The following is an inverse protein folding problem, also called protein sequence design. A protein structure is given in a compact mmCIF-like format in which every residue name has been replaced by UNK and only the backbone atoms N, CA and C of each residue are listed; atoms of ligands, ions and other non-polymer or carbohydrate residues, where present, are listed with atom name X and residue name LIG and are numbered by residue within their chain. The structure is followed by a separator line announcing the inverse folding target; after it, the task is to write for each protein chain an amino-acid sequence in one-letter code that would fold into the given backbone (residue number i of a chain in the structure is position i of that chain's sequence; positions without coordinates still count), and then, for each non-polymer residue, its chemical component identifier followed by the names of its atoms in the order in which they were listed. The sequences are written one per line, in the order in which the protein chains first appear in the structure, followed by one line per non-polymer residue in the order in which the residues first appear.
data_IF_711333425861
#
_entry.id   IF_711333425861
#
_cell.length_a   1.000
_cell.length_b   1.000
_cell.length_c   1.000
_cell.angle_alpha   90.00
_cell.angle_beta   90.00
_cell.angle_gamma   90.00
#
_symmetry.space_group_name_H-M   'P 1'
#
loop_
_entity.id
_entity.type
_entity.pdbx_description
1 polymer ?
#
# COMPACT_ATOMS: atom_id res chain seq x y z
N UNK A 1 60.22 28.25 -14.70
CA UNK A 1 59.31 28.99 -14.03
C UNK A 1 58.10 27.91 -14.71
N UNK A 2 57.09 26.99 -14.44
CA UNK A 2 56.28 26.75 -15.08
C UNK A 2 55.26 26.81 -14.81
N UNK A 3 54.42 27.59 -15.33
CA UNK A 3 52.79 28.19 -15.35
C UNK A 3 52.23 26.53 -15.39
N UNK A 4 50.93 26.39 -14.98
CA UNK A 4 50.16 24.74 -14.35
C UNK A 4 49.01 25.65 -14.61
N UNK A 5 48.64 25.40 -15.90
CA UNK A 5 47.27 25.92 -15.90
C UNK A 5 46.00 24.84 -15.94
N UNK A 6 45.04 25.71 -15.20
CA UNK A 6 43.77 24.94 -14.02
C UNK A 6 42.79 25.24 -15.12
N UNK A 7 42.45 24.14 -16.02
CA UNK A 7 41.28 24.24 -16.72
C UNK A 7 40.12 23.86 -15.95
N UNK A 8 39.25 24.90 -15.18
CA UNK A 8 38.42 25.15 -15.06
C UNK A 8 36.71 24.58 -15.80
N UNK A 9 36.55 23.48 -15.63
CA UNK A 9 35.09 23.22 -16.24
C UNK A 9 33.63 23.56 -15.23
N UNK A 10 32.71 24.24 -15.76
CA UNK A 10 31.71 24.78 -15.75
C UNK A 10 30.76 24.38 -16.31
N UNK A 11 30.26 23.46 -15.68
CA UNK A 11 28.95 22.67 -16.58
C UNK A 11 27.67 23.83 -15.83
N UNK A 12 27.27 24.18 -16.69
CA UNK A 12 25.88 24.48 -16.78
C UNK A 12 24.46 23.96 -16.78
N UNK A 13 24.05 24.05 -15.94
CA UNK A 13 22.71 23.25 -16.03
C UNK A 13 21.99 24.56 -16.43
N UNK A 14 21.11 23.92 -17.43
CA UNK A 14 20.04 24.97 -18.12
C UNK A 14 18.49 24.09 -17.38
N UNK A 15 17.59 25.17 -17.30
CA UNK A 15 16.79 25.33 -16.47
C UNK A 15 15.36 25.22 -17.15
N UNK A 16 15.07 23.50 -17.93
CA UNK A 16 13.94 23.43 -18.57
C UNK A 16 12.90 23.30 -17.59
N UNK A 17 11.78 24.23 -18.51
CA UNK A 17 11.03 25.23 -18.14
C UNK A 17 9.62 24.58 -17.91
N UNK A 18 9.20 23.88 -16.87
CA UNK A 18 7.80 22.57 -17.15
C UNK A 18 6.74 23.63 -17.55
N UNK A 19 6.23 23.47 -18.82
CA UNK A 19 4.64 24.24 -19.08
C UNK A 19 3.89 23.44 -17.71
N UNK A 20 2.92 24.34 -17.02
CA UNK A 20 2.06 24.45 -15.70
C UNK A 20 0.27 23.54 -17.32
N UNK A 21 0.66 22.08 -16.07
CA UNK A 21 -0.49 21.71 -16.84
C UNK A 21 -1.71 21.82 -16.13
N UNK A 22 -2.82 22.83 -16.20
CA UNK A 22 -3.89 22.97 -15.62
C UNK A 22 -4.70 21.57 -15.06
N UNK A 23 -4.55 21.54 -13.53
CA UNK A 23 -4.94 20.32 -12.94
C UNK A 23 -6.95 20.73 -13.28
N UNK A 24 -7.64 19.98 -13.90
CA UNK A 24 -9.45 20.44 -14.11
C UNK A 24 -9.75 20.18 -13.07
N UNK A 25 -10.57 20.87 -12.30
CA UNK A 25 -11.45 20.51 -11.14
C UNK A 25 -11.53 19.13 -10.90
N UNK A 26 -11.79 18.48 -9.88
CA UNK A 26 -12.56 17.07 -9.45
C UNK A 26 -13.78 16.94 -9.38
N UNK A 27 -14.68 16.76 -10.25
CA UNK A 27 -15.99 16.48 -10.54
C UNK A 27 -16.24 15.48 -8.79
N UNK A 28 -16.94 15.80 -8.19
CA UNK A 28 -17.16 15.08 -6.72
C UNK A 28 -17.98 13.98 -7.19
N UNK A 29 -16.72 12.78 -7.03
CA UNK A 29 -17.50 11.00 -7.11
C UNK A 29 -17.51 10.59 -5.79
N UNK A 30 -18.63 10.03 -5.47
CA UNK A 30 -18.25 9.27 -4.15
C UNK A 30 -17.55 7.86 -4.43
N UNK A 31 -16.58 7.93 -3.31
CA UNK A 31 -15.97 6.94 -3.31
C UNK A 31 -16.68 5.77 -2.25
N UNK A 32 -17.20 4.71 -2.39
CA UNK A 32 -17.54 4.18 -1.31
C UNK A 32 -16.63 2.55 -0.96
N UNK A 33 -15.75 3.24 0.09
CA UNK A 33 -15.11 1.82 0.56
C UNK A 33 -15.93 1.20 1.13
N UNK A 34 -16.13 -0.36 0.87
CA UNK A 34 -16.91 -1.28 2.28
C UNK A 34 -15.80 -1.94 2.48
N UNK A 35 -15.91 -2.13 3.51
CA UNK A 35 -14.51 -3.45 4.41
C UNK A 35 -15.98 -4.42 3.61
N UNK A 36 -15.94 -5.70 3.59
CA UNK A 36 -17.08 -7.26 3.60
C UNK A 36 -16.90 -7.64 4.56
N UNK A 37 -17.73 -8.58 4.78
CA UNK A 37 -17.30 -9.76 5.92
C UNK A 37 -16.76 -10.49 5.62
N UNK A 38 -16.01 -11.35 6.80
CA UNK A 38 -14.47 -11.99 7.30
C UNK A 38 -15.42 -13.01 6.91
N UNK A 39 -14.88 -14.02 5.98
CA UNK A 39 -14.28 -15.16 6.00
C UNK A 39 -14.20 -15.97 4.60
N UNK A 40 -13.44 -15.97 3.64
CA UNK A 40 -12.72 -16.73 2.74
C UNK A 40 -12.21 -17.44 2.77
N UNK A 41 -12.35 -19.04 2.73
CA UNK A 41 -11.35 -19.76 2.82
C UNK A 41 -10.15 -19.89 1.90
N UNK A 42 -8.98 -19.65 2.60
CA UNK A 42 -7.35 -19.56 2.34
C UNK A 42 -6.85 -21.02 1.61
N UNK A 43 -7.58 -21.36 0.20
CA UNK A 43 -6.28 -22.29 -0.35
C UNK A 43 -5.11 -22.56 0.46
N UNK A 44 -4.77 -24.31 0.57
CA UNK A 44 -3.89 -24.39 0.92
C UNK A 44 -1.80 -24.22 0.83
N UNK A 45 -1.52 -23.05 0.16
CA UNK A 45 -0.71 -22.41 0.61
C UNK A 45 -0.50 -21.94 2.19
N UNK A 46 0.51 -21.84 2.69
CA UNK A 46 0.62 -21.29 4.29
C UNK A 46 0.66 -19.63 3.96
N UNK A 47 -0.69 -19.41 4.53
CA UNK A 47 -0.71 -17.82 4.12
C UNK A 47 0.46 -16.96 5.21
N UNK A 48 1.11 -15.83 4.60
CA UNK A 48 1.78 -15.52 5.49
C UNK A 48 1.54 -13.99 5.98
N UNK A 49 0.16 -13.88 6.61
CA UNK A 49 -0.44 -13.27 7.58
C UNK A 49 -0.03 -12.59 8.88
N UNK A 50 0.33 -11.51 8.91
CA UNK A 50 1.40 -11.01 9.76
C UNK A 50 0.59 -10.14 11.09
N UNK A 51 0.50 -10.60 12.17
CA UNK A 51 -0.07 -9.63 13.29
C UNK A 51 1.41 -8.38 14.35
N UNK A 52 1.67 -7.50 13.81
CA UNK A 52 3.02 -6.68 14.13
C UNK A 52 2.79 -6.50 15.64
N UNK A 53 1.39 -6.35 16.22
CA UNK A 53 1.27 -5.94 17.91
C UNK A 53 1.59 -7.32 18.15
N UNK A 54 0.93 -8.59 17.68
CA UNK A 54 1.32 -10.10 18.49
C UNK A 54 3.13 -9.96 18.10
N UNK A 55 3.50 -10.33 17.28
CA UNK A 55 5.27 -10.33 17.02
C UNK A 55 6.12 -9.25 18.49
N UNK A 56 5.39 -7.67 18.42
CA UNK A 56 6.22 -7.10 19.69
C UNK A 56 5.96 -7.53 21.12
N UNK A 57 4.68 -7.67 21.12
CA UNK A 57 4.15 -9.06 22.01
C UNK A 57 4.77 -10.12 22.61
N UNK A 58 4.62 -10.66 22.13
CA UNK A 58 5.87 -11.70 22.23
C UNK A 58 7.48 -11.43 22.68
N UNK A 59 7.75 -10.46 21.74
CA UNK A 59 9.04 -10.24 22.10
C UNK A 59 9.34 -9.30 23.39
N UNK A 60 8.11 -8.41 23.67
CA UNK A 60 8.25 -8.00 25.63
C UNK A 60 7.87 -9.32 26.09
N UNK A 61 7.14 -10.52 25.78
CA UNK A 61 6.85 -11.38 26.87
C UNK A 61 8.54 -12.68 26.97
N UNK A 62 9.24 -11.89 25.57
CA UNK A 62 10.56 -13.33 26.01
C UNK A 62 11.22 -12.10 26.80
N UNK A 63 11.20 -10.80 26.59
CA UNK A 63 11.77 -9.92 27.88
C UNK A 63 11.55 -9.49 28.70
N UNK A 64 10.43 -10.42 29.21
CA UNK A 64 10.43 -9.82 30.76
C UNK A 64 10.70 -11.40 31.53
N UNK A 65 11.31 -12.15 30.84
CA UNK A 65 11.74 -13.65 31.61
C UNK A 65 13.23 -12.51 32.38
N UNK A 66 13.83 -11.67 32.03
CA UNK A 66 15.17 -11.06 32.20
C UNK A 66 15.04 -9.55 32.74
N UNK A 67 13.87 -8.78 32.27
CA UNK A 67 14.25 -7.88 32.90
C UNK A 67 12.61 -7.24 33.37
N UNK A 68 12.14 -6.48 34.17
CA UNK A 68 10.58 -6.31 35.06
C UNK A 68 9.56 -5.28 34.05
N UNK A 69 9.39 -5.65 32.99
CA UNK A 69 8.52 -4.84 32.30
C UNK A 69 7.15 -4.51 33.06
N UNK A 70 6.82 -3.26 33.07
CA UNK A 70 5.08 -3.12 33.59
C UNK A 70 4.50 -2.18 32.19
N UNK A 71 5.21 -1.95 31.06
CA UNK A 71 4.27 -1.61 30.47
C UNK A 71 4.29 -1.28 28.79
N UNK A 72 4.02 -1.27 27.90
CA UNK A 72 4.72 -1.08 26.62
C UNK A 72 3.76 -0.71 25.49
N UNK A 73 4.28 0.20 24.35
CA UNK A 73 3.23 0.00 23.63
C UNK A 73 4.19 0.63 21.73
N UNK A 74 3.45 0.33 20.80
CA UNK A 74 3.89 0.46 19.59
C UNK A 74 3.46 2.05 19.07
N UNK A 75 2.55 2.44 19.00
CA UNK A 75 2.03 3.67 19.13
C UNK A 75 2.14 4.77 19.62
N UNK A 76 1.93 6.46 18.81
CA UNK A 76 2.04 7.39 18.85
C UNK A 76 1.23 7.43 20.62
N UNK A 77 0.31 7.05 20.67
CA UNK A 77 -0.41 7.24 22.02
C UNK A 77 -0.13 6.72 23.58
N UNK A 78 0.83 5.65 23.00
CA UNK A 78 1.76 5.25 24.69
C UNK A 78 2.35 6.51 25.39
N UNK A 79 2.42 6.21 26.67
CA UNK A 79 2.91 7.68 27.56
C UNK A 79 4.51 7.73 27.01
N UNK A 80 5.71 7.26 27.03
CA UNK A 80 6.34 6.86 26.15
C UNK A 80 7.00 8.74 25.19
N UNK A 81 6.15 8.14 24.66
CA UNK A 81 5.98 9.21 23.19
C UNK A 81 5.20 10.58 23.61
N UNK A 82 4.03 10.69 24.60
CA UNK A 82 3.28 11.56 24.79
C UNK A 82 3.97 12.38 25.94
N UNK A 83 4.66 12.22 26.88
CA UNK A 83 5.57 12.42 27.81
C UNK A 83 6.72 13.38 27.69
N UNK A 84 6.90 13.43 26.49
CA UNK A 84 8.92 13.47 25.73
C UNK A 84 9.37 12.79 26.57
N UNK A 85 9.22 11.36 26.93
CA UNK A 85 10.83 10.55 27.27
C UNK A 85 11.60 9.93 26.04
N UNK A 86 10.90 10.05 24.79
CA UNK A 86 11.84 9.99 23.68
C UNK A 86 13.61 10.75 23.14
N UNK A 87 13.93 10.38 23.01
CA UNK A 87 15.19 10.76 22.63
C UNK A 87 15.30 11.22 21.27
N UNK A 88 16.39 12.65 20.98
CA UNK A 88 15.97 12.92 19.67
C UNK A 88 16.54 11.69 18.36
N UNK A 89 15.42 11.89 17.73
CA UNK A 89 15.54 11.36 16.31
C UNK A 89 14.56 10.09 16.52
N UNK A 90 14.35 10.08 17.75
CA UNK A 90 13.21 8.93 18.31
C UNK A 90 11.74 9.06 17.92
N UNK A 91 11.12 8.02 17.09
CA UNK A 91 9.78 8.01 16.40
C UNK A 91 9.06 6.62 16.95
N UNK A 92 7.76 6.46 16.99
CA UNK A 92 6.76 5.44 16.76
C UNK A 92 6.99 4.59 15.62
N UNK A 93 6.51 3.53 15.69
CA UNK A 93 6.78 2.47 14.22
C UNK A 93 5.41 3.87 13.30
N UNK A 94 6.17 3.86 12.29
CA UNK A 94 5.19 4.33 10.88
C UNK A 94 5.86 3.00 9.71
N UNK A 95 4.41 2.91 8.92
CA UNK A 95 4.25 1.99 8.29
C UNK A 95 4.48 2.76 6.45
N UNK A 96 5.24 2.26 5.28
CA UNK A 96 5.45 3.23 4.40
C UNK A 96 5.13 2.23 2.58
N UNK A 97 4.46 1.99 2.28
CA UNK A 97 3.85 1.36 1.38
C UNK A 97 5.09 1.75 -0.02
N UNK A 98 6.07 1.37 -0.34
CA UNK A 98 7.19 1.45 -1.29
C UNK A 98 6.82 2.04 -2.57
N UNK A 99 6.11 0.40 -2.87
CA UNK A 99 5.70 -0.02 -4.46
C UNK A 99 4.94 -0.75 -4.11
N UNK A 100 3.70 -0.44 -5.53
CA UNK A 100 2.66 -1.59 -5.31
C UNK A 100 2.37 -2.03 -6.98
N UNK A 101 2.87 -2.96 -7.45
CA UNK A 101 2.79 -3.69 -8.67
C UNK A 101 1.97 -4.48 -8.80
N UNK A 102 1.63 -4.45 -10.00
CA UNK A 102 0.85 -5.57 -11.06
C UNK A 102 1.56 -6.29 -11.98
N UNK A 103 1.76 -7.93 -11.58
CA UNK A 103 2.41 -8.71 -12.27
C UNK A 103 1.39 -10.19 -13.24
N UNK A 104 2.60 -10.19 -13.94
CA UNK A 104 1.76 -11.85 -14.89
C UNK A 104 -0.15 -11.53 -14.94
N UNK A 105 -0.39 -10.63 -15.78
CA UNK A 105 -1.61 -10.60 -16.34
C UNK A 105 -2.20 -12.18 -17.02
N UNK A 106 -2.90 -12.08 -16.04
CA UNK A 106 -3.25 -14.04 -16.25
C UNK A 106 -4.96 -14.38 -16.95
N UNK A 107 -5.59 -13.35 -17.27
CA UNK A 107 -7.15 -13.80 -17.79
C UNK A 107 -7.53 -12.33 -18.25
N UNK A 108 -8.60 -12.23 -19.31
CA UNK A 108 -8.87 -11.57 -19.87
C UNK A 108 -10.44 -12.28 -19.93
N UNK A 109 -11.04 -11.98 -19.16
CA UNK A 109 -12.82 -12.70 -19.38
C UNK A 109 -13.58 -11.51 -20.01
N UNK A 110 -14.06 -11.25 -20.87
CA UNK A 110 -15.02 -10.82 -22.26
C UNK A 110 -16.35 -11.24 -21.62
N UNK A 111 -16.87 -10.74 -20.89
CA UNK A 111 -18.30 -10.82 -20.62
C UNK A 111 -19.08 -10.53 -22.30
N UNK A 112 -20.02 -11.75 -22.71
CA UNK A 112 -20.99 -11.68 -23.94
C UNK A 112 -22.39 -10.24 -23.64
N UNK A 113 -22.09 -10.22 -22.00
CA UNK A 113 -23.33 -9.54 -21.59
C UNK A 113 -23.74 -7.83 -22.16
N UNK A 114 -25.23 -7.50 -22.31
CA UNK A 114 -25.34 -6.21 -22.98
C UNK A 114 -25.80 -5.52 -21.88
N UNK A 115 -24.36 -4.76 -21.77
CA UNK A 115 -24.52 -3.52 -19.88
C UNK A 115 -25.45 -2.57 -20.96
N UNK A 116 -26.23 -1.53 -20.36
CA UNK A 116 -26.42 -0.46 -20.52
C UNK A 116 -25.10 0.55 -19.98
N UNK A 117 -24.93 1.57 -21.39
CA UNK A 117 -23.97 2.57 -20.80
C UNK A 117 -24.32 3.19 -19.43
N UNK A 118 -25.38 3.70 -19.43
CA UNK A 118 -25.81 4.36 -18.05
C UNK A 118 -25.60 3.38 -16.68
N UNK A 119 -25.47 2.12 -16.77
CA UNK A 119 -25.25 1.14 -15.85
C UNK A 119 -24.26 0.81 -15.67
N UNK A 120 -22.86 1.06 -16.52
CA UNK A 120 -21.62 0.76 -16.64
C UNK A 120 -21.27 1.47 -15.11
N UNK A 121 -20.44 0.93 -14.58
CA UNK A 121 -19.58 0.59 -13.36
C UNK A 121 -18.38 -0.25 -13.71
N UNK A 122 -17.09 1.05 -13.64
CA UNK A 122 -15.54 0.18 -13.79
C UNK A 122 -15.34 -0.19 -11.87
N UNK A 123 -14.87 -1.25 -11.32
CA UNK A 123 -14.72 -1.84 -10.50
C UNK A 123 -13.71 -2.43 -10.23
N UNK A 124 -12.70 -2.00 -9.34
CA UNK A 124 -11.32 -2.46 -9.19
C UNK A 124 -11.38 -2.93 -7.61
N UNK A 125 -10.57 -4.28 -7.77
CA UNK A 125 -10.96 -5.07 -6.60
C UNK A 125 -9.31 -5.44 -5.75
N UNK A 126 -9.31 -5.56 -4.96
CA UNK A 126 -7.75 -5.99 -4.58
C UNK A 126 -8.13 -7.04 -3.08
N UNK A 127 -8.00 -8.83 -3.63
CA UNK A 127 -7.93 -9.41 -2.45
C UNK A 127 -6.13 -9.58 -2.18
N UNK A 128 -6.64 -9.56 -0.78
CA UNK A 128 -4.88 -10.30 -0.18
C UNK A 128 -4.75 -10.97 0.58
N UNK A 129 -3.81 -11.66 0.18
CA UNK A 129 -3.75 -13.14 0.46
C UNK A 129 -2.84 -13.49 1.57
N UNK A 130 -2.01 -12.50 1.40
CA UNK A 130 -0.09 -12.65 2.46
C UNK A 130 -0.55 -11.08 3.01
N UNK A 131 -1.30 -10.66 3.91
CA UNK A 131 -1.79 -9.93 4.36
C UNK A 131 -0.69 -9.16 6.22
N UNK A 132 -1.27 -7.89 6.28
CA UNK A 132 -0.45 -7.37 7.91
C UNK A 132 -2.08 -6.74 8.60
N UNK A 133 -1.70 -6.71 9.84
CA UNK A 133 -2.25 -6.61 10.76
C UNK A 133 -1.41 -5.43 11.97
N UNK A 134 -1.52 -3.88 12.09
CA UNK A 134 -1.14 -3.17 13.19
C UNK A 134 -1.81 -2.35 13.46
N UNK A 135 -1.15 -1.29 14.56
CA UNK A 135 -1.70 -0.88 15.16
C UNK A 135 -1.68 0.91 14.73
N UNK A 136 -1.48 0.84 13.11
CA UNK A 136 -0.77 2.10 12.41
C UNK A 136 -1.27 1.97 11.29
N UNK A 137 -1.83 3.24 10.38
CA UNK A 137 -1.86 3.11 8.88
C UNK A 137 -1.21 2.42 7.77
N UNK A 138 -1.38 2.39 6.67
CA UNK A 138 -0.74 2.37 5.62
C UNK A 138 -1.51 2.48 4.23
N UNK A 139 -1.55 4.04 4.51
CA UNK A 139 -2.42 4.35 2.83
C UNK A 139 -1.14 4.02 2.36
N UNK A 140 -1.63 3.96 0.72
CA UNK A 140 -1.21 3.96 -0.65
C UNK A 140 -2.27 5.00 -1.60
N UNK A 141 -1.38 5.28 -2.22
CA UNK A 141 -2.50 6.48 -3.70
C UNK A 141 -2.23 5.78 -4.56
N UNK A 142 -3.00 4.69 -4.88
CA UNK A 142 -3.36 3.62 -6.69
C UNK A 142 -3.48 4.06 -7.37
N UNK A 143 -2.91 4.02 -8.58
CA UNK A 143 -3.66 4.48 -10.21
C UNK A 143 -4.26 3.69 -10.85
N UNK A 144 -5.45 3.63 -10.65
CA UNK A 144 -6.38 2.43 -12.03
C UNK A 144 -6.95 3.23 -12.70
N UNK A 145 -7.18 2.55 -13.95
CA UNK A 145 -7.05 1.00 -13.75
C UNK A 145 -5.38 0.40 -14.01
N UNK A 146 -4.79 -0.43 -12.82
CA UNK A 146 -3.58 -0.77 -13.01
C UNK A 146 -2.74 -1.59 -14.42
N UNK A 147 -4.12 -2.55 -15.44
CA UNK A 147 -3.61 -3.44 -15.89
C UNK A 147 -4.16 -2.96 -17.51
N UNK A 148 -3.72 -1.03 -17.99
CA UNK A 148 -3.66 -0.26 -18.49
C UNK A 148 -3.08 -1.55 -20.11
N UNK A 149 -3.70 -0.46 -21.35
CA UNK A 149 -2.94 -0.88 -22.48
C UNK A 149 -2.33 0.63 -22.78
N UNK A 150 -1.43 0.64 -23.69
CA UNK A 150 -0.39 1.02 -23.75
C UNK A 150 -1.04 2.98 -23.97
N UNK A 151 -1.94 2.81 -24.93
CA UNK A 151 -2.80 3.74 -25.54
C UNK A 151 -3.93 4.64 -24.48
N UNK A 152 -4.34 4.00 -23.20
CA UNK A 152 -5.20 4.62 -22.29
C UNK A 152 -4.93 5.60 -21.93
N UNK A 153 -5.39 6.55 -22.06
CA UNK A 153 -5.35 8.19 -21.55
C UNK A 153 -5.91 8.41 -20.10
N UNK A 154 -6.70 7.75 -19.76
CA UNK A 154 -7.04 7.82 -18.57
C UNK A 154 -7.04 7.09 -17.45
N UNK A 155 -7.04 7.72 -16.17
CA UNK A 155 -6.27 6.86 -15.00
C UNK A 155 -6.80 7.99 -14.07
N UNK A 156 -6.82 7.34 -12.78
CA UNK A 156 -7.64 7.33 -11.53
C UNK A 156 -6.33 7.47 -10.19
N UNK A 157 -6.23 8.64 -9.25
CA UNK A 157 -5.69 7.74 -7.87
C UNK A 157 -7.15 7.86 -6.96
N UNK A 158 -6.78 6.26 -6.50
CA UNK A 158 -7.60 6.00 -5.41
C UNK A 158 -6.60 5.59 -3.83
N UNK A 159 -7.28 6.58 -3.23
CA UNK A 159 -6.67 6.14 -2.11
C UNK A 159 -7.14 4.83 -0.72
N UNK A 160 -6.32 4.07 -0.68
CA UNK A 160 -6.44 3.27 -0.11
C UNK A 160 -5.85 2.67 1.39
N UNK A 161 -6.53 1.84 2.44
CA UNK A 161 -5.10 1.83 3.60
C UNK A 161 -5.37 0.25 3.48
N UNK A 162 -4.08 -0.43 3.53
CA UNK A 162 -3.75 -1.91 3.23
C UNK A 162 -3.27 -2.54 4.21
N UNK A 163 -3.36 -2.08 5.52
CA UNK A 163 -3.67 -2.09 7.13
C UNK A 163 -4.73 -3.30 7.31
N UNK A 164 -4.65 -4.54 7.63
CA UNK A 164 -5.83 -4.91 8.40
C UNK A 164 -7.19 -5.42 7.26
N UNK A 165 -6.73 -4.96 5.73
CA UNK A 165 -7.51 -5.03 4.95
C UNK A 165 -6.96 -6.93 3.94
N UNK A 166 -8.47 -7.30 3.85
CA UNK A 166 -8.42 -8.43 3.27
C UNK A 166 -8.95 -8.24 2.18
N UNK A 167 -9.90 -7.54 1.61
CA UNK A 167 -10.67 -7.16 0.73
C UNK A 167 -11.03 -5.74 0.60
N UNK A 168 -10.31 -5.08 -0.90
CA UNK A 168 -10.50 -3.69 -0.55
C UNK A 168 -11.26 -3.33 -2.12
N UNK A 169 -12.29 -2.31 -1.94
CA UNK A 169 -12.93 -1.90 -3.71
C UNK A 169 -13.23 -0.74 -3.95
N UNK A 170 -12.62 -0.55 -5.09
CA UNK A 170 -13.17 0.82 -5.81
C UNK A 170 -14.09 1.17 -6.87
N UNK A 171 -15.15 1.75 -6.76
CA UNK A 171 -16.43 2.16 -8.20
C UNK A 171 -16.15 3.12 -8.66
N UNK A 172 -15.46 3.28 -9.60
CA UNK A 172 -15.90 4.52 -10.68
C UNK A 172 -16.95 4.56 -11.24
N UNK A 173 -17.75 5.79 -11.55
CA UNK A 173 -18.93 5.94 -12.32
C UNK A 173 -18.10 6.95 -13.22
N UNK A 174 -18.51 6.72 -14.64
CA UNK A 174 -17.67 7.44 -16.05
C UNK A 174 -18.86 8.30 -16.48
N UNK A 175 -18.83 9.52 -15.92
CA UNK A 175 -19.80 10.47 -16.40
C UNK A 175 -19.96 10.22 -17.72
N UNK A 176 -18.91 10.59 -19.15
CA UNK A 176 -19.02 10.88 -20.25
C UNK A 176 -19.01 8.88 -21.01
N UNK A 177 -19.04 8.12 -20.27
CA UNK A 177 -19.23 6.81 -20.59
C UNK A 177 -21.33 6.65 -20.48
N UNK A 178 -22.03 7.44 -20.00
CA UNK A 178 -23.65 7.73 -19.42
C UNK A 178 -23.94 8.24 -20.95
N UNK A 179 -22.82 9.00 -22.13
CA UNK A 179 -22.95 9.74 -23.38
C UNK A 179 -22.85 8.74 -24.37
N UNK A 180 -22.19 7.31 -23.91
CA UNK A 180 -22.02 7.02 -25.16
C UNK A 180 -23.22 5.93 -25.91
N UNK A 181 -23.22 6.36 -27.03
CA UNK A 181 -24.32 5.66 -27.78
C UNK A 181 -23.88 4.26 -28.04
N UNK A 182 -24.87 3.00 -27.96
CA UNK A 182 -24.30 2.17 -28.25
C UNK A 182 -24.22 0.87 -27.13
N UNK A 183 -23.56 -0.34 -27.81
CA UNK A 183 -23.41 -1.48 -27.09
C UNK A 183 -21.97 -1.38 -26.26
N UNK A 184 -22.26 -1.59 -24.60
CA UNK A 184 -21.27 -1.45 -23.73
C UNK A 184 -20.58 -3.27 -23.59
N UNK A 185 -19.74 -3.90 -23.61
CA UNK A 185 -18.96 -4.75 -22.89
C UNK A 185 -18.76 -4.54 -21.81
N UNK A 186 -18.62 -5.56 -20.66
CA UNK A 186 -17.66 -5.65 -19.06
C UNK A 186 -16.63 -6.86 -19.86
N UNK A 187 -15.15 -6.01 -19.46
CA UNK A 187 -13.61 -6.95 -19.73
C UNK A 187 -13.65 -6.76 -18.16
N UNK A 188 -13.08 -7.99 -17.50
CA UNK A 188 -12.99 -8.67 -16.37
C UNK A 188 -11.07 -8.98 -16.92
N UNK A 189 -10.18 -8.13 -15.77
CA UNK A 189 -8.77 -8.73 -15.73
C UNK A 189 -8.43 -8.63 -14.47
N UNK A 190 -7.42 -9.58 -14.43
CA UNK A 190 -6.86 -9.90 -13.34
C UNK A 190 -5.32 -10.38 -13.57
N UNK A 191 -4.64 -10.06 -12.37
CA UNK A 191 -3.24 -10.02 -12.28
C UNK A 191 -3.15 -10.48 -10.48
N UNK A 192 -1.75 -11.24 -10.08
CA UNK A 192 -1.13 -10.68 -8.68
C UNK A 192 -0.49 -9.45 -8.45
N UNK A 193 -0.91 -8.67 -7.36
CA UNK A 193 -0.04 -7.96 -7.13
C UNK A 193 0.45 -7.81 -6.09
N UNK A 194 1.74 -7.46 -5.80
CA UNK A 194 2.74 -6.72 -4.56
C UNK A 194 2.43 -5.78 -3.98
N UNK A 195 2.62 -4.80 -2.95
CA UNK A 195 3.19 -4.43 -2.04
C UNK A 195 4.53 -4.80 -1.14
N UNK A 196 5.45 -3.61 -1.55
CA UNK A 196 6.48 -3.83 -0.59
C UNK A 196 6.19 -2.58 0.22
N UNK A 197 6.17 -2.70 1.85
CA UNK A 197 5.78 -1.82 2.77
C UNK A 197 7.33 -2.08 3.56
N UNK A 198 8.01 -0.84 4.14
CA UNK A 198 8.87 -0.51 4.92
C UNK A 198 7.98 -0.05 6.22
N UNK A 199 9.11 -0.99 7.57
CA UNK A 199 8.51 0.09 8.83
C UNK A 199 9.77 0.84 9.07
N UNK A 200 9.42 1.69 9.67
CA UNK A 200 10.64 2.28 10.24
C UNK A 200 10.24 2.86 11.77
N UNK A 201 10.89 3.44 12.74
CA UNK A 201 10.84 3.75 13.83
C UNK A 201 10.88 2.22 15.09
N UNK A 202 10.60 3.33 16.08
CA UNK A 202 10.55 2.02 17.18
C UNK A 202 9.48 1.92 18.28
N UNK A 203 9.53 0.66 19.33
CA UNK A 203 8.34 0.43 20.07
C UNK A 203 9.55 1.22 21.40
N UNK A 204 8.13 0.77 21.99
CA UNK A 204 8.97 1.33 23.56
C UNK A 204 8.49 0.88 24.84
N UNK A 205 8.93 0.32 25.67
CA UNK A 205 8.82 -0.38 27.05
C UNK A 205 8.95 0.57 28.22
N UNK A 206 8.46 0.44 29.29
CA UNK A 206 8.74 0.50 30.67
C UNK A 206 9.31 -0.38 31.66
N UNK A 207 10.09 -0.17 32.36
CA UNK A 207 10.54 -1.53 33.37
C UNK A 207 11.50 -0.55 34.57
N UNK A 208 11.13 -1.50 35.58
CA UNK A 208 11.92 -1.49 36.90
C UNK A 208 13.22 -1.55 36.98
N UNK A 209 14.27 -0.37 37.46
CA UNK A 209 15.43 -0.92 37.16
C UNK A 209 15.33 -1.32 38.28
N UNK A 210 17.20 -2.30 38.30
CA UNK A 210 17.75 -3.33 39.62
C UNK A 210 17.71 -3.14 40.79
N UNK A 211 17.67 -1.72 40.61
CA UNK A 211 17.83 -1.02 42.20
C UNK A 211 16.12 -0.61 42.68
N UNK A 212 15.11 -1.23 41.94
CA UNK A 212 14.08 -1.42 42.40
C UNK A 212 13.12 0.08 43.03
N UNK A 213 13.80 1.38 42.56
CA UNK A 213 13.33 2.23 43.30
C UNK A 213 13.33 3.31 41.98
N UNK A 214 13.07 2.96 40.71
CA UNK A 214 12.91 4.27 39.77
C UNK A 214 12.62 3.27 38.42
N UNK A 215 10.91 3.48 37.72
CA UNK A 215 10.65 3.51 36.42
C UNK A 215 11.60 3.76 35.39
N UNK A 216 11.88 3.30 34.16
CA UNK A 216 12.80 3.79 33.29
C UNK A 216 12.04 3.36 32.16
N UNK A 217 12.55 3.89 30.62
CA UNK A 217 12.02 3.63 29.30
C UNK A 217 13.47 3.00 28.57
N UNK A 218 12.82 2.44 27.66
CA UNK A 218 13.88 1.65 26.93
C UNK A 218 12.72 1.52 25.52
N UNK A 219 13.69 1.85 24.10
CA UNK A 219 13.10 1.37 23.05
C UNK A 219 13.75 0.58 22.12
N UNK A 220 12.93 0.10 21.24
CA UNK A 220 13.71 -1.09 20.17
C UNK A 220 12.83 -1.01 19.11
N UNK A 221 13.82 -0.86 18.21
CA UNK A 221 14.01 -0.79 16.84
C UNK A 221 12.55 -1.59 15.92
N UNK A 222 11.81 -1.17 15.46
CA UNK A 222 11.26 -2.36 14.32
C UNK A 222 11.99 -3.23 13.81
N UNK A 223 13.19 -3.03 13.73
CA UNK A 223 13.93 -4.01 12.88
C UNK A 223 14.21 -5.49 13.85
N UNK A 224 13.64 -5.28 14.90
CA UNK A 224 14.26 -6.49 15.78
C UNK A 224 12.64 -7.52 16.02
N UNK A 225 11.98 -7.07 15.30
CA UNK A 225 10.56 -7.77 15.29
C UNK A 225 10.46 -8.76 14.18
N UNK A 226 11.65 -9.24 13.21
CA UNK A 226 12.32 -9.89 12.11
C UNK A 226 11.54 -11.20 12.45
N UNK A 227 11.00 -11.70 10.88
CA UNK A 227 10.60 -13.40 11.23
C UNK A 227 10.68 -13.74 9.48
N UNK A 228 11.59 -13.96 9.08
CA UNK A 228 11.67 -14.11 7.53
C UNK A 228 10.92 -15.69 7.09
N UNK A 229 10.50 -16.49 7.74
CA UNK A 229 9.07 -17.38 8.02
C UNK A 229 8.04 -16.80 7.45
N UNK A 230 7.67 -15.79 8.11
CA UNK A 230 6.70 -14.53 7.97
C UNK A 230 6.88 -13.70 6.21
N UNK A 231 7.85 -14.02 6.12
CA UNK A 231 8.44 -12.81 5.21
C UNK A 231 8.46 -11.57 5.51
N UNK A 232 8.83 -11.19 6.79
CA UNK A 232 9.40 -9.92 7.93
C UNK A 232 11.09 -10.64 7.82
N UNK A 233 11.33 -9.05 6.81
CA UNK A 233 12.70 -9.13 6.93
C UNK A 233 13.48 -7.67 7.25
N UNK A 234 14.34 -8.09 8.39
CA UNK A 234 15.32 -6.69 8.82
C UNK A 234 15.97 -5.83 7.93
N UNK A 235 16.30 -4.88 7.81
CA UNK A 235 17.12 -4.31 6.91
C UNK A 235 17.62 -2.93 8.03
N UNK A 236 18.53 -3.45 9.02
CA UNK A 236 18.47 -3.00 9.76
C UNK A 236 17.91 -2.27 10.94
N UNK A 237 17.79 -1.28 11.64
CA UNK A 237 16.61 -0.48 12.20
C UNK A 237 15.81 -0.26 11.52
N UNK A 238 14.84 -0.92 10.04
CA UNK A 238 13.95 -0.68 9.36
C UNK A 238 13.37 -2.52 9.41
N UNK A 239 12.23 -2.33 8.69
CA UNK A 239 11.42 -3.43 8.37
C UNK A 239 10.60 -3.73 7.45
N UNK A 240 11.30 -4.66 6.23
CA UNK A 240 10.73 -4.80 5.48
C UNK A 240 9.54 -5.91 5.40
N UNK A 241 8.62 -6.02 4.34
CA UNK A 241 7.40 -6.76 4.39
C UNK A 241 6.88 -6.89 2.66
N UNK A 242 6.37 -7.56 2.49
CA UNK A 242 5.81 -7.63 1.11
C UNK A 242 4.28 -8.40 0.87
N UNK A 243 3.58 -7.48 1.09
CA UNK A 243 1.91 -8.12 1.06
C UNK A 243 1.78 -8.54 -0.63
N UNK A 244 0.76 -9.50 -0.61
CA UNK A 244 0.96 -10.22 -1.72
C UNK A 244 -0.90 -10.47 -1.77
N UNK A 245 -1.40 -10.77 -3.55
CA UNK A 245 -2.81 -10.58 -3.35
C UNK A 245 -3.17 -10.92 -4.60
N UNK A 246 -4.57 -10.45 -5.23
CA UNK A 246 -5.12 -10.64 -6.97
C UNK A 246 -5.83 -9.39 -6.93
N UNK A 247 -5.17 -8.68 -7.82
CA UNK A 247 -6.21 -7.42 -7.89
C UNK A 247 -7.15 -7.75 -9.32
N UNK A 248 -8.35 -7.70 -9.24
CA UNK A 248 -8.97 -7.24 -10.31
C UNK A 248 -9.97 -6.22 -10.89
N UNK A 249 -10.16 -6.33 -11.75
CA UNK A 249 -10.55 -4.63 -12.56
C UNK A 249 -12.03 -5.16 -13.60
N UNK A 250 -12.77 -4.63 -13.34
CA UNK A 250 -13.92 -4.39 -14.19
C UNK A 250 -14.23 -3.41 -15.11
N UNK A 251 -13.82 -3.32 -16.13
CA UNK A 251 -13.97 -2.01 -16.86
C UNK A 251 -14.82 -1.93 -18.34
N UNK A 252 -15.86 -1.31 -18.37
CA UNK A 252 -16.53 -1.11 -19.70
C UNK A 252 -15.58 -0.51 -20.80
N UNK A 253 -16.29 -1.20 -22.39
CA UNK A 253 -16.00 -1.28 -23.14
C UNK A 253 -16.80 -0.72 -24.34
N UNK A 254 -16.82 0.25 -25.26
CA UNK A 254 -17.45 0.34 -26.17
C UNK A 254 -17.32 -0.79 -27.44
N UNK A 255 -18.63 -1.56 -27.75
CA UNK A 255 -18.14 -2.75 -28.56
C UNK A 255 -17.93 -2.06 -29.70
N UNK A 256 -16.59 -2.57 -30.61
CA UNK A 256 -16.58 -1.94 -32.10
C UNK A 256 -17.54 -2.73 -32.73
N UNK A 257 -18.01 -2.41 -34.02
CA UNK A 257 -19.30 -2.38 -34.47
C UNK A 257 -18.13 -3.02 -36.01
N UNK A 258 -17.93 -4.37 -36.26
CA UNK A 258 -17.26 -4.86 -36.99
C UNK A 258 -18.03 -4.14 -38.59
N UNK A 259 -16.98 -3.56 -38.76
CA UNK A 259 -17.72 -3.24 -40.10
C UNK A 259 -18.08 -3.95 -41.22
N UNK A 260 -18.47 -4.96 -42.14
CA UNK A 260 -18.56 -5.93 -42.58
C UNK A 260 -18.48 -5.32 -43.98
N UNK A 261 -17.18 -5.73 -44.79
CA UNK A 261 -16.19 -5.65 -45.38
C UNK A 261 -17.45 -6.23 -46.42
N UNK A 262 -17.66 -4.76 -47.48
CA UNK A 262 -18.71 -5.31 -48.70
C UNK A 262 -17.65 -6.07 -49.81
N UNK A 263 -18.14 -7.28 -49.67
CA UNK A 263 -17.21 -7.97 -50.96
C UNK A 263 -18.63 -7.71 -52.21
#
# INVERSE_FOLDING_TARGET
MSLVGLLLLIVLATEGNAQNGNLQSTGRQGQFIQPLPESLEINNGASKWVNLYKKAQKYIENLNSTSNVTSWGLTKNYTYWTEGHNRSGEHPIMGTVVSLTCNNMTTVLQSNDRVSAKKCLEVFTWNITDGLEGPFELPVNVTVPMIRKKKSKKTFVVPLNLNNATHLVAKLKWEHLSLIRGRIRSVKKTCNFTAEIRFNGSFAYQYLNETGGCLAYATVPVGNLTDPSKGLLSDGEELKYTLTGTYEQDICRKMRRHRKTRQ
#
